data_IF_445691987676
#
_entry.id   IF_445691987676
#
_cell.length_a   1.000
_cell.length_b   1.000
_cell.length_c   1.000
_cell.angle_alpha   90.00
_cell.angle_beta   90.00
_cell.angle_gamma   90.00
#
_symmetry.space_group_name_H-M   'P 1'
#
loop_
_entity.id
_entity.type
_entity.pdbx_description
1 polymer ?
#
# COMPACT_ATOMS: atom_id res chain seq x y z
N UNK A 1 -22.24 -7.05 -2.58
CA UNK A 1 -22.17 -7.08 -1.57
C UNK A 1 -23.65 -7.89 -1.13
N UNK A 2 -23.16 -9.16 0.13
CA UNK A 2 -24.15 -9.76 0.52
C UNK A 2 -24.57 -8.92 1.13
N UNK A 3 -25.81 -9.08 1.80
CA UNK A 3 -27.41 -8.66 2.66
C UNK A 3 -26.31 -9.00 4.15
N UNK A 4 -27.09 -8.01 4.84
CA UNK A 4 -26.82 -7.98 6.27
C UNK A 4 -27.01 -9.64 6.99
N UNK A 5 -28.17 -9.72 6.58
CA UNK A 5 -28.91 -11.22 6.92
C UNK A 5 -28.18 -12.69 6.17
N UNK A 6 -27.36 -12.20 5.47
CA UNK A 6 -26.33 -13.45 4.60
C UNK A 6 -24.92 -13.90 5.25
N UNK A 7 -24.47 -12.83 5.54
CA UNK A 7 -23.20 -12.20 6.54
C UNK A 7 -23.54 -13.03 8.04
N UNK A 8 -22.56 -14.14 8.33
CA UNK A 8 -22.21 -14.60 9.74
C UNK A 8 -20.94 -14.55 10.15
N UNK A 9 -20.67 -14.37 11.61
CA UNK A 9 -19.42 -14.64 12.34
C UNK A 9 -19.05 -15.33 11.96
N UNK A 10 -17.84 -15.14 11.36
CA UNK A 10 -16.66 -16.62 11.03
C UNK A 10 -16.52 -16.62 9.36
N UNK A 11 -17.62 -15.70 8.91
CA UNK A 11 -17.29 -15.76 7.41
C UNK A 11 -16.16 -15.43 6.85
N UNK A 12 -15.40 -16.09 5.98
CA UNK A 12 -14.08 -15.21 5.31
C UNK A 12 -14.10 -14.67 3.91
N UNK A 13 -13.05 -13.87 3.56
CA UNK A 13 -13.34 -13.17 2.32
C UNK A 13 -12.44 -13.96 1.64
N UNK A 14 -13.02 -14.15 0.79
CA UNK A 14 -11.52 -15.01 -0.47
C UNK A 14 -10.46 -14.32 -0.52
N UNK A 15 -9.74 -15.20 -1.42
CA UNK A 15 -8.34 -14.14 -1.19
C UNK A 15 -8.29 -13.26 -2.59
N UNK A 16 -7.99 -12.05 -2.21
CA UNK A 16 -7.45 -11.00 -3.13
C UNK A 16 -6.54 -10.32 -3.44
N UNK A 17 -5.73 -9.73 -4.29
CA UNK A 17 -4.31 -9.88 -4.79
C UNK A 17 -4.27 -8.49 -5.05
N UNK A 18 -3.16 -7.53 -4.85
CA UNK A 18 -2.95 -6.36 -5.54
C UNK A 18 -1.31 -6.07 -5.45
N UNK A 19 -0.85 -5.45 -5.98
CA UNK A 19 0.51 -5.53 -6.48
C UNK A 19 0.81 -4.14 -6.49
N UNK A 20 1.42 -3.66 -5.51
CA UNK A 20 2.02 -2.30 -6.33
C UNK A 20 3.16 -1.55 -6.71
N UNK A 21 3.11 -1.05 -7.89
CA UNK A 21 4.09 -0.70 -8.41
C UNK A 21 4.65 0.37 -8.47
N UNK A 22 6.09 0.90 -8.56
CA UNK A 22 6.85 1.97 -8.49
C UNK A 22 6.41 3.31 -8.92
N UNK A 23 5.75 3.36 -9.93
CA UNK A 23 5.02 4.21 -10.60
C UNK A 23 3.94 4.85 -9.80
N UNK A 24 3.21 4.03 -8.93
CA UNK A 24 2.06 4.18 -8.26
C UNK A 24 2.78 4.78 -6.78
N UNK A 25 3.54 4.04 -5.96
CA UNK A 25 4.30 4.68 -5.05
C UNK A 25 4.66 5.89 -5.14
N UNK A 26 5.28 6.17 -6.55
CA UNK A 26 5.76 7.83 -6.64
C UNK A 26 4.52 8.45 -6.58
N UNK A 27 3.60 8.44 -7.57
CA UNK A 27 2.42 9.20 -7.88
C UNK A 27 1.99 9.69 -6.27
N UNK A 28 1.62 8.18 -5.57
CA UNK A 28 0.92 8.57 -3.77
C UNK A 28 1.89 9.10 -3.33
N UNK A 29 3.55 9.20 -3.63
CA UNK A 29 4.21 10.16 -2.47
C UNK A 29 4.03 11.56 -3.07
N UNK A 30 3.66 12.00 -4.19
CA UNK A 30 3.41 13.53 -4.67
C UNK A 30 1.91 13.35 -3.90
N UNK A 31 1.12 13.11 -3.91
CA UNK A 31 -0.57 13.26 -3.15
C UNK A 31 -0.17 13.48 -2.04
N UNK A 32 0.22 12.33 -1.30
CA UNK A 32 0.65 13.00 -0.10
C UNK A 32 1.66 13.84 0.75
N UNK A 33 2.35 14.19 -0.01
CA UNK A 33 2.95 15.81 0.59
C UNK A 33 4.41 14.92 0.78
N UNK A 34 4.98 13.50 0.15
CA UNK A 34 6.44 13.59 0.44
C UNK A 34 6.70 13.08 -0.85
N UNK A 35 7.05 14.43 -2.06
CA UNK A 35 7.78 14.20 -3.28
C UNK A 35 8.84 13.18 -3.46
N UNK A 36 8.89 13.10 -4.53
CA UNK A 36 10.63 12.49 -4.84
C UNK A 36 11.54 13.75 -4.89
N UNK A 37 12.61 12.86 -4.02
CA UNK A 37 13.16 11.72 -3.75
C UNK A 37 12.89 11.40 -2.68
N UNK A 38 12.59 10.74 -2.09
CA UNK A 38 12.66 10.31 -1.05
C UNK A 38 13.10 8.77 -0.32
N UNK A 39 12.58 8.41 1.07
CA UNK A 39 13.36 6.91 1.52
C UNK A 39 12.18 5.75 0.70
N UNK A 40 11.14 6.15 0.15
CA UNK A 40 9.99 5.72 -1.15
C UNK A 40 10.00 5.34 -2.07
N UNK A 41 11.16 6.75 -2.61
CA UNK A 41 11.11 6.45 -4.16
C UNK A 41 12.64 6.52 -5.01
N UNK A 42 14.16 6.56 -3.98
CA UNK A 42 14.75 6.65 -3.84
C UNK A 42 15.51 5.42 -2.89
N UNK A 43 16.91 4.66 -3.86
CA UNK A 43 17.47 3.90 -3.15
C UNK A 43 18.71 4.30 -2.04
N UNK A 44 19.25 5.58 -2.62
CA UNK A 44 20.58 6.29 -1.89
C UNK A 44 19.70 6.88 -0.03
N UNK A 45 18.61 7.36 -0.71
CA UNK A 45 17.75 7.93 0.52
C UNK A 45 17.01 6.94 1.39
N UNK A 46 16.45 5.86 0.86
CA UNK A 46 15.84 4.67 1.72
C UNK A 46 17.20 4.17 2.41
N UNK A 47 18.31 3.43 1.70
CA UNK A 47 19.80 2.89 2.67
C UNK A 47 19.77 4.13 3.87
N UNK A 48 20.18 5.24 3.50
CA UNK A 48 20.52 6.08 4.57
C UNK A 48 19.53 6.18 5.90
N UNK A 49 18.26 5.90 5.57
CA UNK A 49 16.89 5.67 6.38
C UNK A 49 16.87 4.42 7.12
N UNK A 50 17.59 3.91 7.25
CA UNK A 50 18.35 2.11 7.05
C UNK A 50 17.45 0.90 6.38
N UNK A 51 16.83 1.08 5.16
CA UNK A 51 15.87 0.51 4.48
C UNK A 51 17.35 -0.44 3.50
N UNK A 52 18.08 -1.35 3.90
CA UNK A 52 19.17 -2.40 3.45
C UNK A 52 18.69 -2.60 2.03
N UNK A 53 17.36 -3.21 1.49
CA UNK A 53 16.28 -4.01 0.88
C UNK A 53 16.03 -2.62 -0.64
N UNK A 54 16.57 -1.52 -0.29
CA UNK A 54 16.23 -0.51 -1.10
C UNK A 54 14.72 -0.03 -0.51
N UNK A 55 13.84 0.81 -1.88
CA UNK A 55 12.75 1.45 -1.31
C UNK A 55 11.51 0.76 -1.02
N UNK A 56 10.79 1.17 -0.05
CA UNK A 56 9.41 0.02 -0.12
C UNK A 56 8.27 0.41 -0.08
N UNK A 57 6.95 0.17 0.31
CA UNK A 57 5.73 0.59 -0.20
C UNK A 57 5.19 1.60 1.61
N UNK A 58 5.06 2.67 1.13
CA UNK A 58 4.59 3.39 2.58
C UNK A 58 3.67 2.67 3.02
N UNK A 59 3.53 2.43 4.73
CA UNK A 59 2.40 1.87 5.25
C UNK A 59 1.05 2.40 4.94
N UNK A 60 1.04 3.65 5.02
CA UNK A 60 -0.84 4.48 4.70
C UNK A 60 -1.02 4.15 3.56
N UNK A 61 -0.04 4.28 2.52
CA UNK A 61 -0.51 3.39 1.02
C UNK A 61 -0.87 1.96 0.74
N UNK A 62 -0.03 1.32 1.69
CA UNK A 62 -0.94 -0.64 1.93
C UNK A 62 -2.27 -0.39 2.60
N UNK A 63 -2.37 0.63 3.49
CA UNK A 63 -3.59 0.61 4.39
C UNK A 63 -4.46 0.84 3.34
N UNK A 64 -4.33 2.42 2.30
CA UNK A 64 -4.92 2.74 1.35
C UNK A 64 -5.45 1.57 0.33
N UNK A 65 -4.72 0.66 -0.21
CA UNK A 65 -4.38 -0.43 -1.17
C UNK A 65 -5.44 -1.88 -0.28
N UNK A 66 -5.58 -1.81 0.99
CA UNK A 66 -6.27 -2.84 1.94
C UNK A 66 -7.60 -2.49 1.85
N UNK A 67 -8.08 -1.17 2.22
CA UNK A 67 -9.39 -0.75 1.94
C UNK A 67 -9.80 -0.82 0.55
N UNK A 68 -9.21 -0.87 -0.67
CA UNK A 68 -9.81 -1.25 -2.34
C UNK A 68 -9.46 -2.34 -2.19
N UNK A 69 -9.22 -3.74 -1.35
CA UNK A 69 -9.51 -4.79 -1.44
C UNK A 69 -11.04 -5.50 -0.87
N UNK A 70 -11.20 -4.63 0.21
CA UNK A 70 -12.88 -4.97 1.14
C UNK A 70 -13.66 -4.65 -0.03
N UNK A 71 -14.77 -5.25 -0.34
CA UNK A 71 -16.18 -4.92 -1.02
C UNK A 71 -16.96 -4.10 -0.06
#
# INVERSE_FOLDING_TARGET
MPYYDEIELGDEIGPVEKVATDDEVSSFCEVWGTSSPNRFTDAETAAKSGMKGGPIVPGIMTMAMMAQLLP
#
